data_IF_109345275331
#
_entry.id   IF_109345275331
#
_cell.length_a   1.000
_cell.length_b   1.000
_cell.length_c   1.000
_cell.angle_alpha   90.00
_cell.angle_beta   90.00
_cell.angle_gamma   90.00
#
_symmetry.space_group_name_H-M   'P 1'
#
loop_
_entity.id
_entity.type
_entity.pdbx_description
1 polymer ?
#
# COMPACT_ATOMS: atom_id res chain seq x y z
N UNK A 1 -9.12 -67.67 41.48
CA UNK A 1 -8.89 -66.37 42.27
C UNK A 1 -10.18 -66.53 43.33
N UNK A 2 -9.13 -65.56 44.69
CA UNK A 2 -9.43 -65.86 45.92
C UNK A 2 -11.45 -64.84 45.88
N UNK A 3 -12.25 -65.06 45.85
CA UNK A 3 -13.48 -64.01 45.76
C UNK A 3 -13.16 -62.74 47.02
N UNK A 4 -13.14 -61.90 46.51
CA UNK A 4 -13.30 -60.60 47.24
C UNK A 4 -14.66 -60.36 47.68
N UNK A 5 -14.24 -60.34 49.03
CA UNK A 5 -15.91 -60.04 49.55
C UNK A 5 -16.81 -58.94 49.30
N UNK A 6 -18.08 -59.06 49.08
CA UNK A 6 -19.48 -59.00 48.55
C UNK A 6 -18.93 -57.31 48.85
N UNK A 7 -18.33 -56.96 50.34
CA UNK A 7 -18.46 -55.42 51.20
C UNK A 7 -17.16 -54.65 50.51
N UNK A 8 -16.07 -55.35 49.83
CA UNK A 8 -15.05 -54.74 49.35
C UNK A 8 -15.32 -54.35 48.10
N UNK A 9 -16.09 -55.53 47.02
CA UNK A 9 -16.89 -55.08 46.09
C UNK A 9 -17.38 -53.90 45.81
N UNK A 10 -18.40 -53.90 46.80
CA UNK A 10 -19.63 -52.57 46.93
C UNK A 10 -18.70 -51.03 47.37
N UNK A 11 -17.53 -51.40 47.83
CA UNK A 11 -16.67 -49.83 48.31
C UNK A 11 -16.02 -49.49 47.41
N UNK A 12 -15.70 -50.81 46.47
CA UNK A 12 -14.30 -50.53 45.08
C UNK A 12 -15.55 -49.59 44.23
N UNK A 13 -16.85 -49.92 44.03
CA UNK A 13 -17.80 -49.78 43.02
C UNK A 13 -18.06 -48.00 43.37
N UNK A 14 -18.29 -47.92 44.95
CA UNK A 14 -18.71 -46.41 45.03
C UNK A 14 -17.35 -45.46 44.76
N UNK A 15 -16.55 -45.99 45.63
CA UNK A 15 -15.18 -45.08 45.15
C UNK A 15 -14.57 -44.76 43.70
N UNK A 16 -14.66 -45.91 42.79
CA UNK A 16 -14.29 -45.41 41.37
C UNK A 16 -16.00 -44.43 41.05
N UNK A 17 -17.14 -45.02 41.26
CA UNK A 17 -18.31 -43.68 40.78
C UNK A 17 -18.06 -42.42 41.39
N UNK A 18 -17.70 -42.23 42.54
CA UNK A 18 -17.58 -40.80 43.15
C UNK A 18 -16.08 -40.24 42.40
N UNK A 19 -14.95 -40.89 41.82
CA UNK A 19 -13.45 -40.51 41.07
C UNK A 19 -14.38 -40.44 40.02
N UNK A 20 -14.60 -40.84 38.98
CA UNK A 20 -15.73 -40.98 37.63
C UNK A 20 -15.85 -39.46 37.99
N UNK A 21 -17.05 -39.21 38.57
CA UNK A 21 -17.78 -38.12 38.88
C UNK A 21 -17.23 -36.99 39.04
N UNK A 22 -16.16 -36.68 39.69
CA UNK A 22 -15.17 -36.22 39.63
C UNK A 22 -14.40 -35.64 38.61
N UNK A 23 -13.75 -36.34 37.94
CA UNK A 23 -13.48 -36.19 36.37
C UNK A 23 -14.12 -35.70 35.49
N UNK A 24 -15.33 -36.08 35.04
CA UNK A 24 -16.36 -35.82 34.36
C UNK A 24 -16.25 -34.53 34.56
N UNK A 25 -16.83 -34.34 35.87
CA UNK A 25 -17.40 -32.72 36.43
C UNK A 25 -16.23 -31.92 36.04
N UNK A 26 -15.28 -31.82 36.01
CA UNK A 26 -13.86 -31.39 35.72
C UNK A 26 -13.61 -30.87 34.54
N UNK A 27 -13.45 -32.29 33.47
CA UNK A 27 -13.20 -32.12 32.27
C UNK A 27 -14.77 -31.06 32.02
N UNK A 28 -16.32 -31.57 32.05
CA UNK A 28 -16.90 -30.48 31.71
C UNK A 28 -16.72 -29.33 31.75
N UNK A 29 -16.21 -28.47 33.13
CA UNK A 29 -15.65 -27.43 33.50
C UNK A 29 -14.54 -27.01 32.95
N UNK A 30 -14.07 -27.50 32.48
CA UNK A 30 -13.00 -27.21 31.74
C UNK A 30 -13.15 -26.75 30.03
N UNK A 31 -13.40 -27.51 29.64
CA UNK A 31 -14.49 -27.75 28.28
C UNK A 31 -15.15 -26.76 27.76
N UNK A 32 -16.11 -26.35 29.20
CA UNK A 32 -16.92 -24.87 29.01
C UNK A 32 -16.13 -23.76 29.08
N UNK A 33 -15.31 -23.53 29.70
CA UNK A 33 -14.25 -22.38 29.85
C UNK A 33 -13.85 -22.36 28.49
N UNK A 34 -12.97 -23.21 28.08
CA UNK A 34 -12.04 -23.29 26.90
C UNK A 34 -13.08 -22.66 26.02
N UNK A 35 -14.19 -23.43 25.26
CA UNK A 35 -15.31 -22.95 24.66
C UNK A 35 -15.60 -21.43 24.89
N UNK A 36 -16.36 -20.81 26.36
CA UNK A 36 -16.53 -19.79 26.51
C UNK A 36 -15.44 -18.90 25.65
N UNK A 37 -14.11 -18.90 26.46
CA UNK A 37 -13.11 -17.55 25.74
C UNK A 37 -12.70 -17.84 24.72
N UNK A 38 -12.95 -19.03 23.76
CA UNK A 38 -12.50 -19.20 22.84
C UNK A 38 -13.69 -18.50 21.73
N UNK A 39 -15.10 -19.09 22.26
CA UNK A 39 -16.13 -17.98 21.81
C UNK A 39 -16.15 -16.31 21.78
N UNK A 40 -15.59 -16.15 23.09
CA UNK A 40 -16.02 -14.70 23.34
C UNK A 40 -14.98 -13.82 22.32
N UNK A 41 -13.56 -14.36 22.65
CA UNK A 41 -12.52 -13.72 21.98
C UNK A 41 -12.76 -13.72 19.84
N UNK A 42 -13.38 -14.64 19.50
CA UNK A 42 -14.11 -14.84 18.20
C UNK A 42 -15.30 -13.68 17.92
N UNK A 43 -16.25 -13.72 19.14
CA UNK A 43 -16.79 -12.77 18.39
C UNK A 43 -16.53 -11.19 18.62
N UNK A 44 -15.81 -10.61 19.85
CA UNK A 44 -14.97 -9.46 19.66
C UNK A 44 -14.51 -8.94 18.78
N UNK A 45 -13.53 -10.04 18.20
CA UNK A 45 -13.09 -9.36 17.22
C UNK A 45 -13.96 -9.09 15.43
N UNK A 46 -14.81 -10.38 15.57
CA UNK A 46 -15.84 -10.22 14.97
C UNK A 46 -16.81 -8.61 14.27
N UNK A 47 -17.28 -8.28 16.10
CA UNK A 47 -17.89 -7.05 16.48
C UNK A 47 -17.02 -6.22 16.03
N UNK A 48 -15.58 -5.98 16.04
CA UNK A 48 -14.59 -4.73 15.82
C UNK A 48 -14.47 -4.54 14.55
N UNK A 49 -14.55 -5.81 13.74
CA UNK A 49 -14.41 -5.75 12.38
C UNK A 49 -15.30 -5.45 11.52
N UNK A 50 -17.05 -5.59 12.15
CA UNK A 50 -17.98 -4.97 11.35
C UNK A 50 -18.10 -3.47 10.91
N UNK A 51 -17.60 -2.82 12.51
CA UNK A 51 -17.37 -1.24 12.32
C UNK A 51 -16.20 -0.86 12.18
N UNK A 52 -15.04 -1.77 11.59
CA UNK A 52 -13.95 -1.41 10.81
C UNK A 52 -14.06 -0.93 9.41
N UNK A 53 -13.71 0.26 9.12
CA UNK A 53 -13.65 1.13 7.72
C UNK A 53 -12.55 1.85 7.17
N UNK A 54 -12.26 1.68 6.17
CA UNK A 54 -11.53 2.96 5.79
C UNK A 54 -11.38 2.97 4.35
N UNK A 55 -11.32 4.27 3.90
CA UNK A 55 -10.76 4.66 2.40
C UNK A 55 -9.72 5.26 1.76
N UNK A 56 -9.21 4.82 0.70
CA UNK A 56 -8.36 5.88 0.06
C UNK A 56 -9.09 7.37 -0.26
N UNK A 57 -8.26 8.23 0.42
CA UNK A 57 -8.65 9.65 0.52
C UNK A 57 -8.14 10.51 -1.11
N UNK A 58 -6.91 10.76 -1.65
CA UNK A 58 -6.37 10.70 -2.64
C UNK A 58 -5.30 9.31 -2.85
N UNK A 59 -4.44 9.40 -3.89
CA UNK A 59 -3.37 9.09 -4.45
C UNK A 59 -2.75 10.36 -5.31
N UNK A 60 -1.42 10.62 -5.05
CA UNK A 60 -0.90 12.09 -5.54
C UNK A 60 0.78 11.43 -6.42
N UNK A 61 0.68 11.65 -7.54
CA UNK A 61 2.29 11.63 -8.06
C UNK A 61 2.77 13.09 -8.19
N UNK A 62 3.60 13.40 -7.37
CA UNK A 62 4.08 14.51 -7.62
C UNK A 62 5.47 14.82 -8.21
N UNK A 63 5.84 15.03 -9.65
CA UNK A 63 6.55 14.49 -10.75
C UNK A 63 7.80 15.83 -10.67
N UNK A 64 7.81 16.54 -9.55
CA UNK A 64 8.29 18.07 -9.56
C UNK A 64 8.34 18.70 -11.39
N UNK A 65 7.11 18.39 -11.53
CA UNK A 65 7.22 19.53 -13.13
C UNK A 65 8.02 18.54 -14.28
N UNK A 66 9.27 17.48 -13.74
CA UNK A 66 9.86 16.26 -14.81
C UNK A 66 9.14 14.75 -14.87
N UNK A 67 8.25 14.92 -15.37
CA UNK A 67 7.91 13.32 -16.19
C UNK A 67 8.38 12.72 -17.23
N UNK A 68 9.87 13.10 -17.21
CA UNK A 68 10.86 12.46 -18.19
C UNK A 68 11.83 11.61 -17.02
N UNK A 69 12.96 10.96 -17.66
CA UNK A 69 13.53 10.18 -17.20
C UNK A 69 14.81 10.66 -15.61
N UNK A 70 14.33 9.76 -14.83
CA UNK A 70 15.58 10.54 -13.80
C UNK A 70 15.74 11.61 -12.55
N UNK A 71 14.53 12.02 -12.27
CA UNK A 71 14.28 13.21 -11.35
C UNK A 71 13.56 12.59 -10.11
N UNK A 72 13.94 13.11 -8.77
CA UNK A 72 12.93 12.66 -7.85
C UNK A 72 11.41 12.93 -7.95
N UNK A 73 10.78 11.84 -8.14
CA UNK A 73 9.38 11.90 -7.83
C UNK A 73 9.07 11.35 -6.36
N UNK A 74 7.63 11.96 -6.54
CA UNK A 74 7.27 11.50 -4.97
C UNK A 74 5.45 11.14 -5.47
N UNK A 75 5.30 9.57 -4.60
CA UNK A 75 4.23 9.00 -4.70
C UNK A 75 3.87 8.61 -3.22
N UNK A 76 2.55 8.90 -3.23
CA UNK A 76 1.84 8.69 -1.91
C UNK A 76 0.47 8.27 -2.45
N UNK A 77 0.10 7.57 -0.80
CA UNK A 77 -1.31 7.45 -0.81
C UNK A 77 -1.62 7.83 0.63
N UNK A 78 -2.86 8.81 0.46
CA UNK A 78 -3.79 9.12 2.14
C UNK A 78 -4.98 8.26 2.33
N UNK A 79 -4.91 7.28 3.44
CA UNK A 79 -5.84 6.79 3.80
C UNK A 79 -6.45 7.44 5.19
N UNK A 80 -7.69 7.22 5.21
CA UNK A 80 -8.69 7.57 6.29
C UNK A 80 -9.46 6.41 6.90
N UNK A 81 -9.02 6.48 8.19
CA UNK A 81 -10.46 5.29 8.71
C UNK A 81 -11.57 6.18 9.19
N UNK A 82 -12.67 5.41 8.59
CA UNK A 82 -13.86 6.09 8.72
C UNK A 82 -14.57 5.31 9.86
N UNK A 83 -14.04 4.17 10.15
CA UNK A 83 -14.86 2.77 11.34
C UNK A 83 -14.58 3.24 12.72
N UNK A 84 -15.37 2.50 13.12
CA UNK A 84 -14.89 3.06 14.89
C UNK A 84 -13.54 1.91 15.52
N UNK A 85 -13.12 1.47 14.73
CA UNK A 85 -12.11 0.16 15.51
C UNK A 85 -10.34 0.52 14.47
N UNK A 86 -9.40 0.75 15.67
CA UNK A 86 -8.25 0.94 14.96
C UNK A 86 -7.65 -0.02 13.91
N UNK A 87 -7.13 0.30 13.04
CA UNK A 87 -6.54 -0.74 12.24
C UNK A 87 -5.25 -0.41 11.84
N UNK A 88 -4.30 -1.80 11.72
CA UNK A 88 -3.06 -1.50 11.60
C UNK A 88 -3.25 -2.15 9.96
N UNK A 89 -2.43 -0.80 9.41
CA UNK A 89 -2.15 -0.99 7.67
C UNK A 89 -0.84 -1.53 8.05
N UNK A 90 -0.73 -2.80 7.15
CA UNK A 90 0.39 -3.52 7.43
C UNK A 90 1.01 -3.09 5.97
N UNK A 91 0.48 -2.55 4.95
CA UNK A 91 1.17 -2.69 3.40
C UNK A 91 0.25 -1.96 2.81
N UNK A 92 0.54 -0.85 2.32
CA UNK A 92 0.10 -0.35 0.84
C UNK A 92 0.50 -0.38 -0.28
N UNK A 93 0.32 -0.92 -1.43
CA UNK A 93 0.71 -1.37 -2.71
C UNK A 93 0.33 -0.21 -4.15
N UNK A 94 1.15 -0.55 -4.63
CA UNK A 94 0.92 0.57 -6.35
C UNK A 94 1.13 0.16 -6.88
N UNK A 95 0.29 -0.52 -8.34
CA UNK A 95 1.15 -1.05 -9.31
C UNK A 95 0.69 -0.59 -10.49
N UNK A 96 1.67 -0.62 -11.63
CA UNK A 96 1.47 0.38 -12.65
C UNK A 96 1.50 -0.59 -14.00
N UNK A 97 1.22 -0.79 -15.06
CA UNK A 97 1.30 -1.61 -16.56
C UNK A 97 2.87 -1.68 -16.39
N UNK A 98 3.88 -0.92 -16.31
CA UNK A 98 5.11 -1.85 -15.96
C UNK A 98 5.82 -2.54 -15.27
N UNK A 99 4.83 -2.50 -14.04
CA UNK A 99 5.37 -3.42 -12.78
C UNK A 99 4.86 -2.92 -11.44
N UNK A 100 5.70 -3.09 -10.67
CA UNK A 100 5.47 -2.56 -9.06
C UNK A 100 5.97 -0.52 -8.90
N UNK A 101 5.09 -0.24 -8.81
CA UNK A 101 5.24 1.41 -8.29
C UNK A 101 5.99 1.88 -7.10
N UNK A 102 5.25 1.31 -5.97
CA UNK A 102 5.69 1.75 -4.58
C UNK A 102 4.92 0.90 -3.70
N UNK A 103 5.84 0.24 -2.88
CA UNK A 103 5.16 -0.54 -1.43
C UNK A 103 5.37 0.18 -0.38
N UNK A 104 4.46 0.26 0.71
CA UNK A 104 4.59 0.66 1.63
C UNK A 104 4.38 -0.33 2.71
N UNK A 105 5.69 -0.83 3.47
CA UNK A 105 5.29 -2.05 4.49
C UNK A 105 6.11 -1.51 5.75
N UNK A 106 5.35 -1.86 6.62
CA UNK A 106 5.20 -1.39 8.12
C UNK A 106 3.88 -1.25 8.82
N UNK A 107 4.44 -1.33 10.12
CA UNK A 107 2.86 -1.70 11.02
C UNK A 107 2.48 -0.41 11.37
N UNK A 108 1.20 -0.05 10.64
CA UNK A 108 0.88 1.38 11.35
C UNK A 108 -0.79 1.28 11.47
N UNK A 109 -0.51 1.77 12.70
CA UNK A 109 -1.63 1.91 13.67
C UNK A 109 -2.58 3.25 13.33
N UNK A 110 -3.46 2.99 12.36
CA UNK A 110 -4.78 3.84 12.44
C UNK A 110 -5.62 4.13 13.21
N UNK A 111 -5.88 5.30 14.09
CA UNK A 111 -7.04 5.38 14.90
C UNK A 111 -8.46 5.78 14.00
N UNK A 112 -9.71 5.66 14.58
CA UNK A 112 -10.72 5.90 13.93
C UNK A 112 -10.56 7.49 13.87
N UNK A 113 -11.39 7.98 12.61
CA UNK A 113 -10.87 9.28 11.95
C UNK A 113 -9.62 9.83 11.72
N UNK A 114 -8.68 9.31 12.04
CA UNK A 114 -7.19 9.40 11.75
C UNK A 114 -7.07 9.43 10.25
N UNK A 115 -5.98 10.31 9.72
CA UNK A 115 -5.75 9.92 8.25
C UNK A 115 -4.38 10.04 8.45
N UNK A 116 -4.01 9.26 7.64
CA UNK A 116 -1.91 8.75 7.09
C UNK A 116 -2.10 8.81 6.23
N UNK A 117 -0.72 10.03 5.84
CA UNK A 117 0.06 9.98 4.64
C UNK A 117 1.14 9.16 4.53
N UNK A 118 1.34 7.75 3.26
CA UNK A 118 2.38 7.30 2.98
C UNK A 118 2.74 8.28 1.92
N UNK A 119 4.18 8.23 1.95
CA UNK A 119 5.18 8.75 1.16
C UNK A 119 6.40 7.98 0.34
N UNK A 120 7.04 7.97 -0.57
CA UNK A 120 8.28 7.25 -0.88
C UNK A 120 8.62 8.15 -2.07
N UNK A 121 9.54 8.86 -2.07
CA UNK A 121 10.59 9.60 -3.52
C UNK A 121 11.54 8.43 -3.89
N UNK A 122 10.99 8.62 -5.21
CA UNK A 122 12.04 7.31 -5.80
C UNK A 122 12.87 8.30 -7.26
N UNK A 123 13.97 7.83 -7.30
CA UNK A 123 14.17 8.14 -8.56
C UNK A 123 14.00 7.38 -9.99
N UNK A 124 13.29 6.39 -9.94
CA UNK A 124 12.49 5.87 -10.97
C UNK A 124 12.32 7.08 -11.82
N UNK A 125 11.97 6.57 -13.14
CA UNK A 125 11.79 7.51 -14.31
C UNK A 125 10.18 7.76 -13.76
N UNK A 126 9.29 8.84 -13.86
CA UNK A 126 7.67 9.37 -13.66
C UNK A 126 7.15 9.00 -15.01
N UNK A 127 7.67 8.89 -15.89
CA UNK A 127 7.62 7.95 -17.22
C UNK A 127 6.83 6.24 -16.90
N UNK A 128 7.68 5.73 -15.92
CA UNK A 128 7.27 4.59 -15.81
C UNK A 128 5.37 4.45 -15.03
N UNK A 129 4.96 5.56 -14.54
CA UNK A 129 3.58 5.56 -13.94
C UNK A 129 2.85 7.11 -14.91
N UNK A 130 3.33 7.94 -15.40
CA UNK A 130 2.59 8.60 -16.20
C UNK A 130 3.17 8.31 -17.23
N UNK A 131 2.08 8.46 -18.55
CA UNK A 131 2.91 8.61 -19.99
C UNK A 131 1.96 10.08 -20.54
N UNK A 132 2.56 10.85 -21.34
CA UNK A 132 2.32 11.81 -22.35
C UNK A 132 1.40 11.40 -23.07
N UNK A 133 0.22 12.13 -23.09
CA UNK A 133 -1.40 11.34 -24.40
C UNK A 133 -0.80 12.84 -25.32
N UNK A 134 -1.00 12.03 -26.96
CA UNK A 134 -0.33 12.99 -28.21
C UNK A 134 -1.77 13.98 -28.64
N UNK A 135 -2.82 13.77 -28.00
CA UNK A 135 -3.70 14.50 -28.63
C UNK A 135 -4.65 15.82 -27.19
N UNK A 136 -3.43 16.50 -26.49
CA UNK A 136 -3.67 17.46 -25.93
C UNK A 136 -2.55 17.85 -24.64
N UNK A 137 -1.91 18.37 -24.16
CA UNK A 137 -0.87 18.54 -22.97
C UNK A 137 -1.46 18.05 -21.67
N UNK A 138 -1.75 16.61 -21.78
CA UNK A 138 -2.42 15.99 -20.88
C UNK A 138 -1.58 14.66 -20.51
N UNK A 139 -1.35 14.29 -19.19
CA UNK A 139 -0.51 13.36 -19.34
C UNK A 139 -1.63 12.64 -18.24
N UNK A 140 -1.60 10.84 -18.54
CA UNK A 140 -2.44 10.12 -17.86
C UNK A 140 -0.82 8.75 -16.99
N UNK A 141 -2.22 8.82 -15.81
CA UNK A 141 -1.54 7.81 -15.20
C UNK A 141 -1.38 6.26 -15.43
N UNK A 142 -0.50 5.83 -15.48
CA UNK A 142 -0.67 4.36 -15.88
C UNK A 142 -0.92 3.56 -14.55
N UNK A 143 -1.24 3.50 -13.40
CA UNK A 143 -1.54 2.50 -12.03
C UNK A 143 -2.08 2.08 -12.68
N UNK A 144 -2.67 0.92 -12.51
CA UNK A 144 -3.42 -0.33 -12.64
C UNK A 144 -3.92 -0.64 -11.44
N UNK A 145 -3.27 -0.77 -10.81
CA UNK A 145 -4.53 -1.29 -9.37
C UNK A 145 -3.54 -0.94 -7.28
N UNK A 146 -4.33 0.18 -7.03
CA UNK A 146 -4.02 0.29 -5.81
C UNK A 146 -4.76 -0.67 -4.58
N UNK A 147 -3.85 -1.17 -3.82
CA UNK A 147 -4.13 -2.13 -2.73
C UNK A 147 -4.00 -2.20 -1.45
N UNK A 148 -4.65 -1.76 -0.07
CA UNK A 148 -4.29 -1.74 1.15
C UNK A 148 -4.88 -2.48 1.99
N UNK A 149 -3.41 -3.43 2.61
CA UNK A 149 -3.44 -4.62 3.97
C UNK A 149 -3.85 -3.78 5.43
N UNK A 150 -5.23 -4.85 5.70
CA UNK A 150 -4.66 -4.43 6.98
C UNK A 150 -4.41 -5.68 7.83
N UNK A 151 -3.98 -5.61 8.74
CA UNK A 151 -3.23 -6.93 9.99
C UNK A 151 -4.93 -7.16 11.19
N UNK A 152 -5.32 -6.01 11.54
CA UNK A 152 -7.02 -6.12 12.50
C UNK A 152 -7.44 -6.84 12.23
N UNK A 153 -8.24 -6.61 10.81
CA UNK A 153 -9.25 -6.63 10.03
C UNK A 153 -8.78 -7.02 8.80
N UNK A 154 -8.25 -8.49 8.34
CA UNK A 154 -7.50 -8.56 7.24
C UNK A 154 -8.74 -8.97 6.01
N UNK A 155 -10.49 -8.88 6.23
CA UNK A 155 -11.11 -8.58 5.52
C UNK A 155 -11.39 -7.38 4.87
N UNK A 156 -11.29 -6.42 5.84
CA UNK A 156 -11.32 -5.01 5.57
C UNK A 156 -9.97 -4.48 4.82
N UNK A 157 -9.56 -4.70 3.82
CA UNK A 157 -8.68 -4.70 2.51
C UNK A 157 -9.60 -3.71 1.42
N UNK A 158 -8.70 -2.82 1.08
CA UNK A 158 -9.51 -1.87 0.06
C UNK A 158 -8.96 -2.25 -1.06
N UNK A 159 -8.86 -2.80 -2.62
CA UNK A 159 -8.23 -2.64 -3.74
C UNK A 159 -9.53 -2.08 -4.84
N UNK A 160 -8.72 -1.01 -5.39
CA UNK A 160 -9.18 -0.16 -6.53
C UNK A 160 -8.33 -0.45 -7.54
N UNK A 161 -9.11 -0.72 -8.57
CA UNK A 161 -8.68 -0.69 -10.25
C UNK A 161 -8.39 0.76 -10.73
N UNK A 162 -8.39 0.20 -12.12
CA UNK A 162 -7.72 1.61 -12.85
C UNK A 162 -9.12 2.63 -13.10
N UNK A 163 -10.36 2.30 -12.73
CA UNK A 163 -11.23 2.79 -13.03
C UNK A 163 -11.63 3.73 -11.76
N UNK A 164 -11.86 3.08 -10.89
CA UNK A 164 -11.96 3.59 -9.57
C UNK A 164 -10.49 4.93 -9.25
N UNK A 165 -9.08 4.27 -9.46
CA UNK A 165 -7.85 4.98 -9.56
C UNK A 165 -7.99 6.37 -10.17
N UNK A 166 -8.70 6.37 -11.11
CA UNK A 166 -8.91 7.65 -12.31
C UNK A 166 -9.28 8.92 -11.32
N UNK A 167 -10.48 8.46 -10.30
CA UNK A 167 -10.77 9.26 -9.79
C UNK A 167 -10.12 10.40 -8.36
N UNK A 168 -9.67 9.03 -7.63
CA UNK A 168 -8.47 9.32 -6.64
C UNK A 168 -7.05 10.42 -7.31
N UNK A 169 -6.36 9.58 -8.53
CA UNK A 169 -5.08 10.22 -8.77
C UNK A 169 -5.47 11.72 -9.16
N UNK A 170 -5.69 12.05 -8.41
CA UNK A 170 -5.42 13.73 -7.90
C UNK A 170 -4.10 14.29 -8.31
N UNK A 171 -3.36 14.93 -9.44
CA UNK A 171 -2.56 15.76 -9.12
C UNK A 171 -0.93 14.66 -9.98
N UNK A 172 -1.06 14.80 -11.68
CA UNK A 172 0.30 14.77 -12.15
C UNK A 172 0.84 15.81 -12.56
N UNK A 173 1.63 16.51 -11.59
CA UNK A 173 2.44 17.83 -11.68
C UNK A 173 3.52 17.95 -12.95
N UNK A 174 3.19 17.87 -14.26
CA UNK A 174 3.49 17.59 -15.57
C UNK A 174 3.48 18.88 -16.56
N UNK A 175 4.14 20.43 -15.82
CA UNK A 175 3.75 21.22 -16.54
C UNK A 175 5.75 21.70 -17.26
N UNK A 176 5.76 20.89 -18.26
CA UNK A 176 6.70 20.60 -18.93
C UNK A 176 6.71 21.39 -20.43
N UNK A 177 7.45 22.96 -20.47
CA UNK A 177 7.07 23.54 -21.68
C UNK A 177 8.31 22.94 -22.52
N UNK A 178 9.49 22.76 -21.37
CA UNK A 178 10.99 22.50 -22.10
C UNK A 178 11.22 21.16 -21.04
N UNK A 179 12.19 20.31 -22.00
CA UNK A 179 12.64 19.19 -21.02
C UNK A 179 13.34 19.62 -19.64
N UNK A 180 13.93 19.08 -18.72
CA UNK A 180 14.57 19.40 -17.85
C UNK A 180 15.59 18.27 -17.39
N UNK A 181 16.58 18.87 -16.71
CA UNK A 181 17.96 18.04 -16.34
C UNK A 181 17.53 16.98 -15.37
N UNK A 182 18.11 15.54 -15.50
CA UNK A 182 17.89 14.46 -14.99
C UNK A 182 19.23 14.16 -14.21
N UNK A 183 19.11 13.49 -13.28
CA UNK A 183 20.57 12.55 -12.22
C UNK A 183 21.11 11.52 -13.17
N UNK A 184 20.49 11.10 -14.49
CA UNK A 184 21.14 10.35 -15.31
C UNK A 184 21.58 11.30 -16.47
N UNK A 185 21.26 12.60 -17.04
CA UNK A 185 21.39 13.50 -17.88
C UNK A 185 22.72 13.73 -18.06
N UNK A 186 23.11 13.28 -19.29
CA UNK A 186 24.48 13.55 -19.62
C UNK A 186 24.40 14.32 -20.99
N UNK A 187 23.68 14.99 -21.35
CA UNK A 187 23.79 16.20 -22.40
C UNK A 187 22.01 16.10 -22.74
N UNK A 188 21.65 17.11 -22.75
CA UNK A 188 20.30 17.97 -23.00
C UNK A 188 20.49 19.06 -23.90
N UNK A 189 19.96 19.80 -24.94
CA UNK A 189 19.84 20.46 -26.01
C UNK A 189 18.31 20.75 -25.99
N UNK A 190 17.88 22.31 -26.44
CA UNK A 190 17.06 22.65 -26.58
C UNK A 190 16.80 23.50 -27.54
N UNK A 191 17.78 23.76 -27.96
CA UNK A 191 17.79 24.02 -29.67
C UNK A 191 16.95 25.65 -29.57
N UNK A 192 17.17 26.36 -28.74
CA UNK A 192 16.27 27.81 -28.73
C UNK A 192 17.35 29.00 -28.65
N UNK A 193 18.34 29.37 -28.64
CA UNK A 193 19.29 30.00 -29.20
C UNK A 193 18.74 31.09 -30.33
N UNK A 194 18.25 29.99 -31.37
CA UNK A 194 17.64 31.51 -32.35
C UNK A 194 18.62 31.81 -33.75
N UNK A 195 19.86 31.90 -33.43
CA UNK A 195 21.00 31.96 -34.18
C UNK A 195 22.19 31.62 -33.42
N UNK A 196 23.69 31.86 -34.10
CA UNK A 196 25.04 31.15 -34.00
C UNK A 196 24.86 30.04 -34.10
N UNK A 197 26.17 29.09 -33.90
CA UNK A 197 26.79 27.34 -34.17
C UNK A 197 26.78 27.01 -32.81
N UNK A 198 26.57 27.80 -31.13
CA UNK A 198 26.40 27.22 -30.47
C UNK A 198 25.05 26.37 -30.10
N UNK A 199 25.53 25.61 -29.17
CA UNK A 199 24.21 24.64 -28.99
C UNK A 199 24.57 24.47 -27.24
N UNK A 200 23.54 25.13 -25.99
CA UNK A 200 24.17 25.07 -25.34
C UNK A 200 23.24 23.68 -24.49
N UNK A 201 24.43 23.35 -23.57
CA UNK A 201 23.65 22.14 -22.84
C UNK A 201 23.00 22.13 -21.64
N UNK A 202 21.65 22.04 -21.60
CA UNK A 202 20.86 22.55 -20.04
C UNK A 202 21.22 21.12 -19.08
N UNK A 203 22.11 20.46 -19.77
CA UNK A 203 22.14 18.86 -18.33
C UNK A 203 23.20 19.46 -17.41
N UNK A 204 23.06 20.86 -17.30
CA UNK A 204 24.55 20.92 -16.30
C UNK A 204 26.21 20.42 -16.13
N UNK A 205 26.02 19.90 -17.09
CA UNK A 205 27.64 19.25 -17.50
C UNK A 205 28.36 19.97 -18.11
N UNK A 206 27.86 21.18 -18.86
CA UNK A 206 28.75 22.25 -19.20
C UNK A 206 29.27 21.43 -20.95
N UNK A 207 28.45 20.03 -21.35
CA UNK A 207 28.54 19.81 -22.84
C UNK A 207 28.41 20.62 -23.47
N UNK A 208 28.61 21.94 -23.82
CA UNK A 208 28.06 22.49 -24.92
C UNK A 208 28.02 21.82 -26.33
N UNK A 209 27.22 22.13 -27.34
CA UNK A 209 27.42 21.79 -28.61
C UNK A 209 27.61 22.78 -29.66
N UNK A 210 28.44 22.27 -30.93
CA UNK A 210 28.55 23.44 -32.16
C UNK A 210 28.17 22.56 -33.09
N UNK A 211 27.06 23.38 -33.79
CA UNK A 211 26.37 22.72 -35.19
C UNK A 211 27.33 22.73 -36.31
N UNK A 212 27.45 21.80 -37.16
CA UNK A 212 28.59 22.20 -38.36
C UNK A 212 27.40 21.46 -39.61
N UNK A 213 27.86 22.72 -40.66
CA UNK A 213 27.31 22.29 -42.00
C UNK A 213 26.44 23.77 -42.10
N UNK A 214 25.02 22.84 -43.51
CA UNK A 214 24.44 23.77 -43.35
C UNK A 214 23.03 23.68 -42.67
N UNK A 215 22.72 24.51 -41.89
CA UNK A 215 21.64 24.63 -41.04
C UNK A 215 20.83 26.38 -40.98
N UNK A 216 19.73 25.89 -40.14
CA UNK A 216 18.93 27.43 -40.04
C UNK A 216 17.71 27.46 -39.13
N UNK A 217 18.02 28.29 -38.16
CA UNK A 217 16.97 28.34 -36.76
C UNK A 217 15.42 29.07 -37.11
N UNK A 218 14.88 28.12 -37.05
CA UNK A 218 13.32 28.09 -37.06
C UNK A 218 12.11 28.21 -35.46
N UNK A 219 11.99 29.59 -36.02
CA UNK A 219 10.77 29.94 -34.92
C UNK A 219 9.57 29.61 -34.73
#
# INVERSE_FOLDING_TARGET
>A
MKGLSPLVAAVFVVVIAIVLSFAVGTFLSSVARFSTAQIESQMEQRIRCTYANFYVERAFLDCRLDCTRGVNHTVGVVVRNTGQATLEITGVYLESELGKVAEFTGAYNLSPGEVKSFQLSTLDECASVVRQVTSGDGYEHRIVRLHVVTRTCPQVSDTMDRSEINEYVMFVDCNQTQAQPSAYSILLFHFNEGSGTKVNDGSGNNNHGTIYGNYAWVS
#
